data_IF_621133843939
#
_entry.id   IF_621133843939
#
_cell.length_a   1.000
_cell.length_b   1.000
_cell.length_c   1.000
_cell.angle_alpha   90.00
_cell.angle_beta   90.00
_cell.angle_gamma   90.00
#
_symmetry.space_group_name_H-M   'P 1'
#
loop_
_entity.id
_entity.type
_entity.pdbx_description
1 polymer ?
#
# COMPACT_ATOMS: atom_id res chain seq x y z
N UNK A 1 10.99 -8.20 -9.09
CA UNK A 1 10.38 -7.86 -10.13
C UNK A 1 9.98 -8.54 -11.38
N UNK A 2 8.70 -9.03 -11.70
CA UNK A 2 8.66 -9.71 -12.93
C UNK A 2 7.67 -8.28 -13.72
N UNK A 3 8.06 -8.62 -14.98
CA UNK A 3 7.84 -7.34 -16.28
C UNK A 3 6.69 -8.42 -16.88
N UNK A 4 5.56 -7.61 -17.51
CA UNK A 4 4.70 -8.14 -18.28
C UNK A 4 4.62 -7.15 -19.79
N UNK A 5 5.09 -7.55 -20.51
CA UNK A 5 4.73 -5.92 -21.59
C UNK A 5 4.36 -6.09 -22.39
N UNK A 6 3.50 -5.57 -22.48
CA UNK A 6 2.20 -4.84 -23.90
C UNK A 6 2.53 -4.98 -25.20
N UNK A 7 2.14 -4.92 -26.21
CA UNK A 7 2.01 -4.64 -27.53
C UNK A 7 2.10 -3.13 -27.89
N UNK A 8 1.42 -2.18 -27.06
CA UNK A 8 1.47 -1.27 -26.83
C UNK A 8 3.15 -0.57 -26.22
N UNK A 9 3.10 0.80 -26.00
CA UNK A 9 4.18 1.37 -24.90
C UNK A 9 4.13 1.22 -23.74
N UNK A 10 2.97 0.92 -23.02
CA UNK A 10 3.00 0.41 -21.92
C UNK A 10 3.46 -0.80 -21.16
N UNK A 11 3.80 -0.72 -19.73
CA UNK A 11 4.37 -1.60 -19.30
C UNK A 11 3.58 -2.46 -17.72
N UNK A 12 3.19 -3.35 -17.39
CA UNK A 12 2.79 -3.60 -16.05
C UNK A 12 4.09 -4.28 -15.47
N UNK A 13 4.25 -4.44 -14.39
CA UNK A 13 5.23 -4.69 -13.27
C UNK A 13 4.50 -5.19 -11.93
N UNK A 14 5.04 -6.73 -11.28
CA UNK A 14 3.60 -7.49 -10.19
C UNK A 14 5.62 -7.75 -9.45
N UNK A 15 5.45 -6.99 -8.27
CA UNK A 15 6.30 -7.26 -7.26
C UNK A 15 5.51 -7.85 -5.64
N UNK A 16 6.24 -9.06 -5.78
CA UNK A 16 5.82 -9.75 -4.18
C UNK A 16 6.40 -9.57 -3.00
N UNK A 17 6.38 -8.45 -2.20
CA UNK A 17 6.87 -8.56 -1.28
C UNK A 17 7.67 -9.88 -0.31
N UNK A 18 8.97 -9.79 -0.52
CA UNK A 18 8.97 -10.67 0.59
C UNK A 18 9.02 -10.63 2.18
N UNK A 19 9.27 -9.62 3.11
CA UNK A 19 8.80 -9.21 4.10
C UNK A 19 7.84 -8.50 5.19
N UNK A 20 7.26 -9.24 5.78
CA UNK A 20 6.38 -8.76 6.64
C UNK A 20 6.54 -7.31 7.92
N UNK A 21 7.62 -7.16 7.45
CA UNK A 21 7.89 -5.41 7.88
C UNK A 21 7.07 -4.60 7.71
N UNK A 22 6.24 -3.77 8.18
CA UNK A 22 5.06 -2.79 7.48
C UNK A 22 6.11 -1.89 7.45
N UNK A 23 6.85 -1.51 7.82
CA UNK A 23 7.90 -0.03 7.82
C UNK A 23 8.91 -0.44 6.39
N UNK A 24 9.22 -1.30 6.22
CA UNK A 24 10.13 -2.02 5.02
C UNK A 24 8.62 -2.02 3.69
N UNK A 25 7.45 -2.25 4.17
CA UNK A 25 6.57 -2.05 3.25
C UNK A 25 6.25 -1.22 2.38
N UNK A 26 5.76 -0.47 3.71
CA UNK A 26 5.65 1.37 3.09
C UNK A 26 6.02 1.56 2.76
N UNK A 27 7.62 1.64 2.77
CA UNK A 27 8.52 2.81 2.22
C UNK A 27 9.08 1.14 0.42
N UNK A 28 8.79 0.49 0.58
CA UNK A 28 8.53 -0.11 -0.83
C UNK A 28 8.20 0.41 -1.51
N UNK A 29 6.22 0.34 -1.35
CA UNK A 29 5.12 0.97 -2.15
C UNK A 29 5.49 2.34 -2.60
N UNK A 30 6.00 3.14 -1.24
CA UNK A 30 6.74 4.45 -1.90
C UNK A 30 7.74 4.62 -2.82
N UNK A 31 8.52 3.89 -3.06
CA UNK A 31 9.99 3.34 -3.67
C UNK A 31 9.60 3.64 -5.33
N UNK A 32 8.39 2.20 -5.13
CA UNK A 32 7.88 2.02 -6.58
C UNK A 32 7.19 2.63 -6.86
N UNK A 33 6.53 3.53 -6.04
CA UNK A 33 5.96 4.99 -6.68
C UNK A 33 6.79 5.77 -7.63
N UNK A 34 7.62 5.76 -6.46
CA UNK A 34 8.66 7.28 -7.45
C UNK A 34 10.01 6.62 -8.67
N UNK A 35 9.29 4.85 -9.03
CA UNK A 35 9.97 4.79 -10.04
C UNK A 35 8.92 4.08 -11.56
N UNK A 36 7.73 4.93 -10.89
CA UNK A 36 6.78 4.72 -12.29
C UNK A 36 7.07 5.96 -13.17
N UNK A 37 6.94 5.18 -14.61
CA UNK A 37 6.90 5.56 -15.44
C UNK A 37 5.63 5.94 -16.25
N UNK A 38 5.82 6.96 -16.81
CA UNK A 38 4.06 7.36 -18.02
C UNK A 38 3.95 6.01 -18.24
N UNK A 39 2.81 5.80 -18.43
CA UNK A 39 1.96 4.52 -19.08
C UNK A 39 2.19 3.23 -18.66
N UNK A 40 3.27 3.09 -17.08
CA UNK A 40 3.39 1.98 -16.98
C UNK A 40 2.30 2.02 -15.62
N UNK A 41 2.43 0.45 -15.19
CA UNK A 41 1.71 0.14 -13.59
C UNK A 41 1.98 -1.06 -12.83
N UNK A 42 2.19 -0.49 -11.92
CA UNK A 42 2.91 -1.50 -10.78
C UNK A 42 1.92 -1.87 -9.85
N UNK A 43 2.00 -3.10 -9.58
CA UNK A 43 0.98 -4.20 -8.43
C UNK A 43 1.96 -4.37 -7.81
N UNK A 44 1.72 -4.49 -6.31
CA UNK A 44 2.20 -5.04 -5.36
C UNK A 44 1.45 -5.82 -4.54
N UNK A 45 1.96 -7.04 -4.19
CA UNK A 45 1.57 -7.57 -3.22
C UNK A 45 2.41 -8.02 -1.89
N UNK A 46 1.53 -7.89 -0.74
CA UNK A 46 2.20 -7.78 0.59
C UNK A 46 1.88 -7.85 1.86
N UNK A 47 2.40 -8.50 2.71
CA UNK A 47 1.38 -8.86 3.96
C UNK A 47 2.78 -8.31 5.37
N UNK A 48 2.23 -8.04 6.35
CA UNK A 48 2.44 -7.44 7.28
C UNK A 48 2.28 -8.19 9.03
N UNK A 49 3.31 -8.12 9.84
CA UNK A 49 3.02 -8.88 10.80
C UNK A 49 2.23 -7.40 11.38
N UNK A 50 1.28 -8.13 12.91
CA UNK A 50 0.56 -7.29 13.18
C UNK A 50 0.82 -5.51 13.62
N UNK A 51 -0.09 -4.46 12.87
CA UNK A 51 -0.09 -3.50 12.66
C UNK A 51 -1.12 -2.57 12.45
N UNK A 52 -1.34 -1.38 12.80
CA UNK A 52 -2.39 -0.29 12.71
C UNK A 52 -2.00 1.04 11.61
N UNK A 53 -2.75 1.02 10.42
CA UNK A 53 -2.46 1.81 9.51
C UNK A 53 -3.37 2.82 9.93
N UNK A 54 -3.13 4.55 10.03
CA UNK A 54 -4.04 5.64 10.04
C UNK A 54 -3.74 5.94 9.00
N UNK A 55 -5.05 6.75 8.58
CA UNK A 55 -5.02 7.60 7.88
C UNK A 55 -4.37 9.05 7.86
N UNK A 56 -4.18 10.13 6.78
CA UNK A 56 -3.39 11.10 7.19
C UNK A 56 -3.18 11.88 7.92
N UNK A 57 -4.96 12.35 8.06
CA UNK A 57 -4.81 13.72 8.66
C UNK A 57 -5.76 12.77 10.46
N UNK A 58 -5.56 11.52 10.25
CA UNK A 58 -6.44 10.64 11.88
C UNK A 58 -5.14 11.11 13.04
N UNK A 59 -5.51 11.98 14.28
CA UNK A 59 -4.93 11.84 15.45
C UNK A 59 -5.15 10.34 16.41
N UNK A 60 -3.81 10.37 16.48
CA UNK A 60 -3.76 9.21 17.21
C UNK A 60 -4.19 8.93 18.67
N UNK A 61 -3.83 9.54 19.45
CA UNK A 61 -4.23 9.89 20.55
C UNK A 61 -5.90 9.47 21.13
N UNK A 62 -6.55 10.36 20.05
CA UNK A 62 -8.17 10.16 20.05
C UNK A 62 -8.50 8.51 19.77
N UNK A 63 -7.88 8.05 18.85
CA UNK A 63 -8.45 7.15 18.04
C UNK A 63 -7.93 5.95 18.44
N UNK A 64 -6.59 5.43 19.35
CA UNK A 64 -6.23 4.04 19.67
C UNK A 64 -5.56 4.35 20.97
N UNK A 65 -5.47 3.57 20.84
CA UNK A 65 -4.95 2.81 22.76
C UNK A 65 -3.64 2.73 22.84
N UNK A 66 -2.60 3.45 22.41
CA UNK A 66 -0.88 3.37 22.12
C UNK A 66 -0.63 3.26 23.12
N UNK A 67 -0.82 2.67 24.78
CA UNK A 67 -0.05 2.25 25.07
C UNK A 67 -0.35 0.31 24.61
N UNK A 68 -1.41 0.16 24.95
CA UNK A 68 -1.70 -1.35 24.50
C UNK A 68 -0.89 -1.79 23.12
N UNK A 69 -0.82 -0.88 21.96
CA UNK A 69 -0.43 -1.19 20.84
C UNK A 69 1.45 -1.32 21.18
N UNK A 70 1.69 -0.74 21.61
CA UNK A 70 3.57 -1.05 22.71
C UNK A 70 3.46 -2.15 23.23
N UNK A 71 2.44 -2.70 23.96
CA UNK A 71 2.21 -3.89 24.92
C UNK A 71 2.61 -5.09 23.83
N UNK A 72 1.87 -5.25 23.35
CA UNK A 72 1.70 -6.07 22.01
C UNK A 72 2.07 -6.03 20.81
N UNK A 73 2.91 -5.26 20.68
CA UNK A 73 3.86 -5.20 19.91
C UNK A 73 3.34 -4.85 18.16
N UNK A 74 2.32 -4.02 18.76
CA UNK A 74 2.05 -3.61 17.40
C UNK A 74 2.14 -2.35 16.48
N UNK A 75 2.69 -2.53 15.62
CA UNK A 75 3.64 -1.52 14.83
C UNK A 75 1.91 -0.08 14.38
N UNK A 76 2.79 1.25 14.38
CA UNK A 76 1.91 2.17 13.69
C UNK A 76 2.51 2.88 12.78
N UNK A 77 1.82 3.09 11.57
CA UNK A 77 2.29 3.70 11.05
C UNK A 77 1.07 4.68 10.29
N UNK A 78 1.37 5.64 9.92
CA UNK A 78 0.46 6.71 8.90
C UNK A 78 0.86 6.65 7.94
N UNK A 79 -0.44 6.57 7.17
CA UNK A 79 -0.92 6.40 5.51
C UNK A 79 -0.29 7.98 4.70
N UNK A 80 0.16 8.41 3.70
CA UNK A 80 0.48 9.42 2.83
C UNK A 80 -1.23 9.82 2.69
N UNK A 81 -2.05 8.82 2.38
CA UNK A 81 -3.42 9.30 1.82
C UNK A 81 -4.54 9.09 2.88
N UNK A 82 -5.39 9.97 3.12
CA UNK A 82 -6.37 10.14 4.01
C UNK A 82 -7.16 8.63 4.07
N UNK A 83 -8.60 8.82 4.62
CA UNK A 83 -9.01 7.68 5.43
C UNK A 83 -8.83 7.38 6.84
N UNK A 84 -9.61 5.89 6.94
CA UNK A 84 -9.93 5.73 8.75
C UNK A 84 -8.67 4.78 8.92
N UNK A 85 -8.71 4.17 10.17
CA UNK A 85 -7.77 3.18 10.79
C UNK A 85 -8.16 1.92 10.38
N UNK A 86 -6.91 1.43 10.23
CA UNK A 86 -7.11 -0.43 9.50
C UNK A 86 -6.17 -0.99 10.29
N UNK A 87 -6.43 -2.60 10.77
CA UNK A 87 -5.60 -3.36 11.32
C UNK A 87 -5.18 -4.55 10.09
N UNK A 88 -4.12 -4.55 10.36
CA UNK A 88 -3.76 -5.58 9.69
C UNK A 88 -2.42 -6.79 10.35
N UNK A 89 -2.72 -7.97 9.92
CA UNK A 89 -1.85 -8.91 10.92
C UNK A 89 -1.35 -10.16 9.44
N UNK A 90 -0.38 -11.45 9.30
CA UNK A 90 -0.16 -12.11 8.71
C UNK A 90 -1.62 -13.10 7.96
N UNK A 91 -2.67 -12.59 8.41
CA UNK A 91 -3.99 -13.23 7.46
C UNK A 91 -4.42 -12.02 6.83
N UNK A 92 -3.72 -11.07 5.98
CA UNK A 92 -4.46 -9.93 5.56
C UNK A 92 -3.45 -9.66 4.43
N UNK A 93 -4.03 -10.05 3.16
CA UNK A 93 -2.94 -9.94 1.83
C UNK A 93 -3.61 -8.74 1.42
N UNK A 94 -2.26 -7.53 1.60
CA UNK A 94 -2.57 -6.69 1.13
C UNK A 94 -2.26 -6.20 -0.94
N UNK A 95 -2.78 -5.47 -1.33
CA UNK A 95 -3.07 -5.32 -2.87
C UNK A 95 -2.65 -3.94 -3.14
N UNK A 96 -1.67 -3.46 -4.21
CA UNK A 96 -1.74 -1.84 -4.20
C UNK A 96 -1.67 -1.88 -6.00
N UNK A 97 -2.20 -1.17 -6.17
CA UNK A 97 -2.02 -0.69 -7.78
C UNK A 97 -1.71 0.72 -7.88
N UNK A 98 -0.60 0.78 -8.35
CA UNK A 98 0.28 2.33 -8.74
C UNK A 98 0.19 2.52 -10.20
N UNK A 99 -0.49 3.38 -10.56
CA UNK A 99 -0.78 3.69 -11.95
C UNK A 99 -0.03 4.81 -12.39
N UNK A 100 0.28 5.63 -13.29
CA UNK A 100 0.02 7.07 -13.45
C UNK A 100 -1.00 7.60 -14.47
N UNK A 101 -1.70 8.48 -13.57
CA UNK A 101 -2.70 8.70 -14.28
C UNK A 101 -2.27 10.57 -15.14
N UNK A 102 -2.29 10.34 -16.12
CA UNK A 102 -1.70 11.53 -17.23
C UNK A 102 -3.06 12.67 -17.71
N UNK A 103 -4.09 11.73 -16.86
CA UNK A 103 -5.36 12.98 -17.21
C UNK A 103 -5.16 13.99 -16.00
N UNK A 104 -4.72 13.67 -14.89
CA UNK A 104 -4.48 14.46 -13.80
C UNK A 104 -5.82 14.78 -13.00
N UNK A 105 -6.32 13.18 -12.33
CA UNK A 105 -7.80 13.40 -11.89
C UNK A 105 -6.88 12.24 -10.62
N UNK A 106 -6.08 11.81 -11.04
CA UNK A 106 -5.75 11.00 -9.67
C UNK A 106 -5.72 9.17 -10.21
N UNK A 107 -5.66 8.86 -8.70
CA UNK A 107 -5.70 7.42 -9.13
C UNK A 107 -7.49 6.93 -9.03
N UNK A 108 -8.06 6.07 -9.91
CA UNK A 108 -9.18 5.88 -10.85
C UNK A 108 -9.23 4.29 -9.98
N UNK A 109 -9.99 3.91 -8.83
CA UNK A 109 -10.42 2.49 -8.18
C UNK A 109 -11.18 1.87 -9.31
N UNK A 110 -11.89 2.28 -10.21
CA UNK A 110 -12.83 1.50 -11.08
C UNK A 110 -12.05 1.42 -11.98
N UNK A 111 -11.09 1.08 -12.42
CA UNK A 111 -10.04 0.89 -13.40
C UNK A 111 -9.84 -0.88 -12.99
N UNK A 112 -9.75 -0.98 -11.94
CA UNK A 112 -9.69 -2.25 -11.21
C UNK A 112 -9.86 -3.13 -11.08
N UNK A 113 -9.85 -4.28 -10.59
CA UNK A 113 -10.70 -5.50 -9.82
C UNK A 113 -10.63 -5.23 -8.57
N UNK A 114 -12.04 -5.40 -7.27
CA UNK A 114 -11.71 -4.92 -6.15
C UNK A 114 -10.86 -5.37 -5.58
N UNK A 115 -10.32 -4.60 -4.99
CA UNK A 115 -9.00 -4.72 -4.19
C UNK A 115 -8.82 -6.58 -3.25
N UNK A 116 -8.15 -6.71 -2.68
CA UNK A 116 -7.90 -7.69 -1.62
C UNK A 116 -7.30 -6.79 -0.90
N UNK A 117 -8.18 -6.57 0.21
CA UNK A 117 -7.54 -5.78 1.28
C UNK A 117 -8.52 -5.77 2.76
N UNK A 118 -7.87 -5.36 3.36
CA UNK A 118 -8.84 -5.31 4.97
C UNK A 118 -8.89 -3.94 5.42
#
# INVERSE_FOLDING_TARGET
>A
MMTMTTPATSNAYYYISPSTDPYYNIALEDYLYRQLRPLDTIYMLWVNRPSVFMGRYQWAEAELDLDYLEEHDIALLRRTSGGGTVYHDLGNLNFTAIKNDHSGQGFDLKAFPTPIQR
#
